data_IF_972653822512
#
_entry.id   IF_972653822512
#
_cell.length_a   1.000
_cell.length_b   1.000
_cell.length_c   1.000
_cell.angle_alpha   90.00
_cell.angle_beta   90.00
_cell.angle_gamma   90.00
#
_symmetry.space_group_name_H-M   'P 1'
#
loop_
_entity.id
_entity.type
_entity.pdbx_description
1 polymer ?
#
# COMPACT_ATOMS: atom_id res chain seq x y z
N UNK A 1 -0.48 3.80 17.96
CA UNK A 1 -1.38 2.94 16.79
C UNK A 1 -0.66 2.02 16.32
N UNK A 2 -0.92 0.68 16.40
CA UNK A 2 -0.58 -0.26 16.16
C UNK A 2 -0.44 -0.56 14.38
N UNK A 3 0.49 -0.15 13.86
CA UNK A 3 0.51 0.32 12.55
C UNK A 3 0.33 -0.61 11.59
N UNK A 4 0.42 -2.15 12.00
CA UNK A 4 0.19 -3.23 11.46
C UNK A 4 -1.62 -3.29 11.17
N UNK A 5 -2.27 -3.03 12.31
CA UNK A 5 -3.60 -2.59 12.12
C UNK A 5 -4.70 -1.60 11.11
N UNK A 6 -3.41 -0.89 10.77
CA UNK A 6 -4.00 0.87 10.14
C UNK A 6 -3.61 0.26 8.87
N UNK A 7 -2.82 -0.51 8.38
CA UNK A 7 -2.43 -1.20 7.06
C UNK A 7 -3.59 -1.84 6.58
N UNK A 8 -3.83 -2.80 7.50
CA UNK A 8 -4.65 -4.14 7.21
C UNK A 8 -6.33 -3.40 7.13
N UNK A 9 -6.81 -1.75 7.60
CA UNK A 9 -7.83 -1.39 7.64
C UNK A 9 -7.78 -0.99 5.97
N UNK A 10 -6.25 -0.25 5.12
CA UNK A 10 -6.24 0.01 4.43
C UNK A 10 -5.85 -0.91 3.14
N UNK A 11 -5.48 -1.96 3.20
CA UNK A 11 -6.19 -3.36 2.62
C UNK A 11 -7.06 -3.91 2.16
N UNK A 12 -8.61 -3.25 3.18
CA UNK A 12 -9.40 -4.05 3.12
C UNK A 12 -10.45 -2.96 2.33
N UNK A 13 -10.21 -1.67 2.60
CA UNK A 13 -10.79 -0.42 1.41
C UNK A 13 -9.90 -0.89 -0.05
N UNK A 14 -8.62 -1.01 -0.11
CA UNK A 14 -8.76 -1.49 -1.47
C UNK A 14 -8.79 -2.53 -2.23
N UNK A 15 -9.12 -3.69 -1.88
CA UNK A 15 -9.74 -4.95 -1.67
C UNK A 15 -11.35 -4.47 -2.57
N UNK A 16 -11.73 -3.42 -2.19
CA UNK A 16 -13.10 -2.84 -2.24
C UNK A 16 -12.77 -2.27 -3.63
N UNK A 17 -12.34 -1.50 -3.89
CA UNK A 17 -11.73 -0.43 -5.10
C UNK A 17 -11.13 -0.92 -6.35
N UNK A 18 -10.20 -1.77 -6.04
CA UNK A 18 -9.80 -2.24 -7.41
C UNK A 18 -10.25 -3.59 -7.65
N UNK A 19 -10.06 -4.26 -8.87
CA UNK A 19 -10.01 -5.72 -9.11
C UNK A 19 -9.49 -6.68 -8.23
N UNK A 20 -10.19 -7.88 -8.26
CA UNK A 20 -9.51 -8.58 -7.58
C UNK A 20 -8.21 -9.52 -7.40
N UNK A 21 -7.87 -9.49 -8.76
CA UNK A 21 -6.73 -9.50 -9.57
C UNK A 21 -5.39 -8.79 -9.35
N UNK A 22 -5.93 -7.64 -9.50
CA UNK A 22 -4.95 -6.42 -9.49
C UNK A 22 -4.46 -6.29 -7.70
N UNK A 23 -5.71 -6.89 -6.87
CA UNK A 23 -5.43 -6.28 -5.43
C UNK A 23 -4.19 -7.68 -5.13
N UNK A 24 -4.54 -8.91 -5.46
CA UNK A 24 -3.92 -10.19 -4.80
C UNK A 24 -2.56 -9.91 -5.65
N UNK A 25 -2.39 -9.98 -7.31
CA UNK A 25 -1.14 -9.17 -7.53
C UNK A 25 0.02 -8.53 -6.55
N UNK A 26 -1.04 -7.26 -6.50
CA UNK A 26 0.18 -5.77 -6.54
C UNK A 26 -0.08 -5.02 -4.83
N UNK A 27 -1.08 -5.72 -4.73
CA UNK A 27 -1.04 -4.85 -2.82
C UNK A 27 -1.03 -6.31 -1.55
N UNK A 28 -2.24 -7.12 -2.11
CA UNK A 28 -2.47 -7.86 -0.68
C UNK A 28 -0.92 -8.33 -0.04
N UNK A 29 0.51 -8.35 -0.57
CA UNK A 29 1.44 -8.78 0.13
C UNK A 29 2.26 -7.69 0.83
N UNK A 30 2.01 -6.70 0.53
CA UNK A 30 2.41 -5.24 1.18
C UNK A 30 2.17 -4.97 2.34
N UNK A 31 3.39 -4.51 3.22
CA UNK A 31 3.33 -4.27 4.66
C UNK A 31 3.88 -3.02 4.31
N UNK A 32 3.46 -2.34 6.01
CA UNK A 32 4.04 -1.11 6.56
C UNK A 32 4.80 -1.48 7.19
N UNK A 33 6.58 -0.50 7.18
CA UNK A 33 7.57 -0.37 7.24
C UNK A 33 7.57 0.72 8.60
N UNK A 34 7.09 1.75 7.95
CA UNK A 34 7.44 2.91 8.72
C UNK A 34 5.65 3.86 8.94
N UNK A 35 5.45 4.53 9.59
CA UNK A 35 4.75 5.73 9.79
C UNK A 35 5.65 6.71 10.42
N UNK A 36 5.41 7.97 9.68
CA UNK A 36 6.01 9.03 10.19
C UNK A 36 4.86 10.21 10.11
N UNK A 37 4.27 10.61 11.21
CA UNK A 37 2.77 11.04 11.65
C UNK A 37 3.08 12.54 11.15
N UNK A 38 4.07 12.98 12.53
CA UNK A 38 4.74 14.38 12.02
C UNK A 38 4.82 14.84 10.38
N UNK A 39 5.24 14.10 9.85
CA UNK A 39 5.85 14.32 8.27
C UNK A 39 4.29 13.76 7.44
N UNK A 40 3.36 13.20 7.78
CA UNK A 40 2.55 12.86 7.10
C UNK A 40 2.40 11.51 5.94
N UNK A 41 3.62 10.96 6.13
CA UNK A 41 4.30 9.90 5.09
C UNK A 41 4.04 8.67 5.67
N UNK A 42 3.81 7.37 5.05
CA UNK A 42 4.02 6.23 5.08
C UNK A 42 5.17 5.38 4.16
N UNK A 43 5.65 4.61 4.86
CA UNK A 43 6.57 3.93 4.33
C UNK A 43 5.99 1.94 4.06
N UNK A 44 5.50 1.67 2.44
CA UNK A 44 4.91 0.23 2.51
C UNK A 44 6.08 -0.91 1.56
N UNK A 45 6.39 -1.51 2.40
CA UNK A 45 7.72 -2.62 1.56
C UNK A 45 6.89 -3.34 0.97
N UNK A 46 7.20 -3.73 -0.62
CA UNK A 46 6.42 -4.64 -1.57
C UNK A 46 7.56 -5.46 -2.13
N UNK A 47 6.42 -6.84 -2.33
CA UNK A 47 7.30 -8.21 -2.32
C UNK A 47 8.48 -8.37 -3.29
N UNK A 48 8.67 -7.35 -4.16
CA UNK A 48 9.76 -7.61 -4.95
C UNK A 48 9.58 -6.07 -5.80
N UNK A 49 10.85 -5.38 -6.66
CA UNK A 49 10.82 -3.86 -6.73
C UNK A 49 10.03 -3.61 -8.02
N UNK A 50 9.79 -4.85 -9.14
CA UNK A 50 8.69 -4.39 -9.63
C UNK A 50 6.86 -4.64 -9.31
N UNK A 51 6.71 -4.92 -8.24
CA UNK A 51 5.46 -4.26 -7.69
C UNK A 51 5.90 -2.97 -6.53
N UNK A 52 6.42 -2.97 -6.67
CA UNK A 52 7.28 -1.42 -6.00
C UNK A 52 6.66 -0.79 -6.81
N UNK A 53 7.43 -0.51 -7.88
CA UNK A 53 7.56 0.11 -9.29
C UNK A 53 6.13 -0.01 -10.04
N UNK A 54 5.18 -0.74 -9.92
CA UNK A 54 3.77 -0.91 -10.56
C UNK A 54 2.97 0.03 -9.69
N UNK A 55 3.40 -0.10 -8.19
CA UNK A 55 2.74 0.66 -7.29
C UNK A 55 3.05 2.35 -7.40
N UNK A 56 3.69 2.52 -7.46
CA UNK A 56 4.71 3.78 -7.39
C UNK A 56 3.95 4.63 -8.87
N UNK A 57 4.05 4.09 -9.82
CA UNK A 57 3.41 4.16 -11.36
C UNK A 57 2.04 4.31 -11.39
N UNK A 58 1.14 3.63 -10.34
CA UNK A 58 -0.10 3.84 -10.30
C UNK A 58 -1.00 4.19 -9.78
N UNK A 59 -0.24 4.88 -8.35
CA UNK A 59 -0.70 5.89 -7.02
C UNK A 59 -0.19 6.77 -6.95
N UNK A 60 1.26 7.28 -7.85
CA UNK A 60 1.68 8.56 -7.83
C UNK A 60 1.10 9.33 -7.96
N UNK A 61 0.25 9.36 -9.04
CA UNK A 61 -0.23 10.77 -9.60
C UNK A 61 -1.41 10.86 -8.26
N UNK A 62 -1.90 9.72 -7.52
CA UNK A 62 -2.88 9.92 -6.37
C UNK A 62 -2.09 10.25 -5.05
N UNK A 63 -1.31 10.38 -5.21
CA UNK A 63 -0.12 10.57 -3.67
C UNK A 63 0.01 12.06 -3.57
N UNK A 64 -0.03 12.92 -4.81
CA UNK A 64 0.64 14.19 -4.83
C UNK A 64 -0.46 15.00 -4.61
#
# INVERSE_FOLDING_TARGET
>A
MDKQRLWEQVLDEMESRISKPSFETWVAKTRIETIDEEKGYIVVEAPNEFTADWLDSRYRDELE
#
